data_IF_732339627647
#
_entry.id   IF_732339627647
#
_cell.length_a   1.000
_cell.length_b   1.000
_cell.length_c   1.000
_cell.angle_alpha   90.00
_cell.angle_beta   90.00
_cell.angle_gamma   90.00
#
_symmetry.space_group_name_H-M   'P 1'
#
loop_
_entity.id
_entity.type
_entity.pdbx_description
1 polymer ?
#
# COMPACT_ATOMS: atom_id res chain seq x y z
N UNK A 1 4.40 4.97 -26.20
CA UNK A 1 3.48 4.56 -27.12
C UNK A 1 3.88 3.12 -27.52
N UNK A 2 4.82 2.22 -27.31
CA UNK A 2 5.67 1.40 -28.07
C UNK A 2 4.50 0.18 -27.92
N UNK A 3 4.28 -0.48 -26.78
CA UNK A 3 3.18 -1.29 -26.82
C UNK A 3 2.09 -1.44 -27.37
N UNK A 4 1.37 -0.06 -26.99
CA UNK A 4 -0.02 0.35 -27.40
C UNK A 4 -0.04 -0.02 -28.75
N UNK A 5 1.01 0.68 -29.35
CA UNK A 5 0.81 0.52 -31.06
C UNK A 5 1.75 -0.31 -31.70
N UNK A 6 2.12 -1.61 -31.40
CA UNK A 6 2.11 -2.75 -31.35
C UNK A 6 1.30 -3.60 -31.54
N UNK A 7 0.48 -3.97 -30.08
CA UNK A 7 -0.54 -4.61 -29.81
C UNK A 7 -1.62 -3.67 -31.19
N UNK A 8 -2.43 -3.15 -31.17
CA UNK A 8 -3.20 -2.54 -32.43
C UNK A 8 -2.82 -2.70 -33.75
N UNK A 9 -1.66 -2.73 -33.97
CA UNK A 9 -0.80 -2.89 -35.21
C UNK A 9 -0.56 -4.53 -35.80
N UNK A 10 -0.63 -5.00 -34.84
CA UNK A 10 -0.43 -6.47 -34.62
C UNK A 10 -1.77 -6.98 -35.07
N UNK A 11 -2.97 -6.25 -34.64
CA UNK A 11 -4.37 -6.78 -34.82
C UNK A 11 -4.90 -7.62 -33.41
N UNK A 12 -4.06 -7.45 -32.28
CA UNK A 12 -4.29 -8.26 -31.07
C UNK A 12 -5.29 -7.68 -29.84
N UNK A 13 -5.55 -6.31 -30.36
CA UNK A 13 -6.29 -5.98 -29.39
C UNK A 13 -6.54 -4.58 -30.02
N UNK A 14 -7.94 -4.34 -30.02
CA UNK A 14 -8.76 -2.89 -30.52
C UNK A 14 -8.34 -1.77 -29.78
N UNK A 15 -8.28 -0.89 -30.23
CA UNK A 15 -8.13 0.71 -29.51
C UNK A 15 -9.20 1.25 -28.35
N UNK A 16 -10.02 0.70 -28.59
CA UNK A 16 -11.49 0.33 -27.84
C UNK A 16 -11.30 -0.62 -26.37
N UNK A 17 -10.95 -1.61 -26.54
CA UNK A 17 -10.42 -2.31 -25.49
C UNK A 17 -8.98 -1.98 -24.64
N UNK A 18 -8.34 -1.29 -25.35
CA UNK A 18 -7.25 -0.65 -24.46
C UNK A 18 -7.59 0.46 -23.42
N UNK A 19 -8.45 1.25 -24.08
CA UNK A 19 -8.96 2.50 -23.68
C UNK A 19 -10.06 1.77 -22.56
N UNK A 20 -11.35 1.03 -22.42
CA UNK A 20 -11.86 0.12 -21.19
C UNK A 20 -11.04 -0.40 -20.25
N UNK A 21 -9.61 -0.50 -20.85
CA UNK A 21 -8.70 -0.94 -19.62
C UNK A 21 -8.29 0.23 -18.90
N UNK A 22 -7.61 1.06 -19.75
CA UNK A 22 -7.40 2.54 -19.09
C UNK A 22 -8.59 3.35 -18.44
N UNK A 23 -9.46 3.12 -18.18
CA UNK A 23 -10.77 3.35 -17.80
C UNK A 23 -10.99 2.57 -16.06
N UNK A 24 -10.96 1.23 -16.71
CA UNK A 24 -10.74 0.47 -15.46
C UNK A 24 -9.30 0.33 -14.67
N UNK A 25 -8.60 0.44 -14.78
CA UNK A 25 -7.12 1.09 -14.29
C UNK A 25 -7.36 2.62 -13.67
N UNK A 26 -8.18 3.53 -13.90
CA UNK A 26 -7.82 4.63 -13.56
C UNK A 26 -9.04 4.42 -12.23
N UNK A 27 -10.07 4.03 -12.54
CA UNK A 27 -10.91 3.86 -11.32
C UNK A 27 -10.54 2.82 -10.32
N UNK A 28 -9.39 1.42 -10.53
CA UNK A 28 -8.87 1.07 -9.66
C UNK A 28 -7.74 1.54 -8.77
N UNK A 29 -7.10 2.66 -9.53
CA UNK A 29 -6.35 3.59 -8.94
C UNK A 29 -6.82 4.91 -7.66
N UNK A 30 -8.08 5.55 -8.21
CA UNK A 30 -8.61 6.33 -7.55
C UNK A 30 -9.65 5.60 -6.30
N UNK A 31 -9.97 4.38 -6.47
CA UNK A 31 -10.75 3.34 -5.34
C UNK A 31 -9.31 3.01 -4.60
N UNK A 32 -8.23 2.85 -5.09
CA UNK A 32 -7.00 2.53 -3.93
C UNK A 32 -6.40 3.74 -3.71
N UNK A 33 -6.58 4.64 -4.04
CA UNK A 33 -6.07 6.06 -3.37
C UNK A 33 -7.14 6.49 -2.21
N UNK A 34 -8.51 6.47 -2.66
CA UNK A 34 -9.84 7.13 -1.83
C UNK A 34 -9.40 6.02 -0.08
N UNK A 35 -8.92 4.86 -0.53
CA UNK A 35 -8.82 3.34 0.73
C UNK A 35 -7.95 4.19 1.32
N UNK A 36 -6.41 4.73 1.10
CA UNK A 36 -5.46 5.25 1.10
C UNK A 36 -5.28 6.26 1.93
N UNK A 37 -6.11 7.00 1.90
CA UNK A 37 -7.02 8.77 2.61
C UNK A 37 -7.97 8.16 3.35
N UNK A 38 -8.27 7.48 3.39
CA UNK A 38 -9.17 7.44 4.68
C UNK A 38 -9.16 6.29 5.38
N UNK A 39 -7.69 5.86 5.68
CA UNK A 39 -7.57 4.42 6.09
C UNK A 39 -7.23 4.73 7.43
N UNK A 40 -7.95 4.65 8.64
CA UNK A 40 -6.86 5.41 9.91
C UNK A 40 -5.36 5.19 10.23
N UNK A 41 -4.81 6.02 11.06
CA UNK A 41 -2.98 5.80 11.11
C UNK A 41 -2.89 4.60 11.81
N UNK A 42 -1.95 4.04 12.19
CA UNK A 42 -1.53 2.99 12.71
C UNK A 42 -1.33 3.71 14.26
N UNK A 43 -2.51 2.51 15.29
CA UNK A 43 -2.64 2.53 16.71
C UNK A 43 -1.19 3.00 17.06
N UNK A 44 -1.27 3.63 18.55
CA UNK A 44 0.39 4.72 19.27
C UNK A 44 0.65 3.30 19.79
N UNK A 45 0.47 2.08 20.52
CA UNK A 45 0.16 1.07 21.34
C UNK A 45 0.93 0.12 20.36
N UNK A 46 1.06 0.30 18.72
CA UNK A 46 2.08 -0.31 17.88
C UNK A 46 3.57 0.09 17.82
N UNK A 47 3.71 1.15 18.42
CA UNK A 47 4.37 1.77 17.63
C UNK A 47 6.17 1.70 17.98
N UNK A 48 6.27 0.58 18.93
CA UNK A 48 7.15 -0.80 19.33
C UNK A 48 7.14 -1.73 18.86
N UNK A 49 6.63 -2.37 17.96
CA UNK A 49 6.41 -3.36 17.01
C UNK A 49 7.31 -3.52 16.22
N UNK A 50 7.95 -4.91 15.60
CA UNK A 50 8.65 -5.40 14.79
C UNK A 50 10.26 -4.89 15.34
N UNK A 51 10.73 -4.58 16.45
CA UNK A 51 12.09 -4.23 16.63
C UNK A 51 13.12 -5.38 16.49
N UNK A 52 12.81 -6.56 16.84
CA UNK A 52 13.47 -7.69 16.43
C UNK A 52 12.67 -9.19 16.41
N UNK A 53 13.32 -9.59 15.51
CA UNK A 53 12.72 -10.93 15.08
C UNK A 53 12.85 -12.00 15.46
N UNK A 54 11.91 -12.84 16.08
CA UNK A 54 12.04 -14.27 17.03
C UNK A 54 12.50 -13.74 18.46
N UNK A 55 12.24 -12.66 18.77
CA UNK A 55 12.46 -12.41 20.43
C UNK A 55 11.27 -12.21 20.91
N UNK A 56 10.98 -12.38 22.53
CA UNK A 56 10.21 -12.63 23.16
C UNK A 56 9.99 -11.17 23.52
N UNK A 57 8.51 -10.44 23.73
CA UNK A 57 7.96 -9.43 23.70
C UNK A 57 8.74 -8.85 25.08
N UNK A 58 9.09 -7.62 24.66
CA UNK A 58 9.59 -6.49 25.84
C UNK A 58 9.17 -4.85 25.31
N UNK A 59 9.04 -4.29 26.53
CA UNK A 59 9.41 -2.47 26.70
C UNK A 59 10.42 -1.92 26.16
N UNK A 60 9.57 -0.56 25.48
CA UNK A 60 10.47 0.00 24.56
C UNK A 60 10.22 1.33 25.16
N UNK A 61 11.39 2.40 25.66
CA UNK A 61 11.45 3.45 26.29
C UNK A 61 10.72 4.90 24.92
N UNK A 62 9.93 5.40 25.43
CA UNK A 62 9.38 6.62 24.95
C UNK A 62 10.14 7.68 25.29
N UNK A 63 9.21 9.04 24.83
CA UNK A 63 10.03 10.03 25.55
C UNK A 63 10.63 10.82 26.58
N UNK A 64 9.99 10.16 27.78
CA UNK A 64 10.32 10.01 28.96
C UNK A 64 10.69 8.37 29.90
N UNK A 65 10.91 8.23 31.02
CA UNK A 65 11.01 7.18 31.51
C UNK A 65 9.96 6.36 32.04
N UNK A 66 8.92 6.91 32.12
CA UNK A 66 7.67 6.90 32.45
C UNK A 66 6.60 6.22 31.41
N UNK A 67 6.83 6.76 29.74
CA UNK A 67 6.09 6.13 28.90
C UNK A 67 6.64 4.84 28.13
N UNK A 68 6.34 3.81 28.47
CA UNK A 68 6.58 2.29 28.12
C UNK A 68 5.83 1.91 26.44
N UNK A 69 6.03 1.44 25.43
CA UNK A 69 5.47 0.85 24.04
C UNK A 69 5.81 -0.66 24.34
N UNK A 70 4.97 -1.78 23.88
CA UNK A 70 5.32 -3.14 23.19
C UNK A 70 5.91 -3.45 22.56
N UNK A 71 7.04 -3.75 22.37
CA UNK A 71 7.55 -4.46 21.68
C UNK A 71 6.87 -6.04 20.69
N UNK A 72 6.35 -6.36 19.97
CA UNK A 72 5.86 -7.76 19.49
C UNK A 72 6.43 -7.91 18.41
N UNK A 73 6.93 -8.95 17.72
CA UNK A 73 7.02 -9.21 16.57
C UNK A 73 6.69 -10.91 15.90
#
# INVERSE_FOLDING_TARGET
MLLKDRTVNSNLASVEELKEIDVEVRKEIEDAAQFATADPEPPLEELGYHIYSNEPPFEVRGANQWIKFKSIR
#
